data_IF_578499647010
#
_entry.id   IF_578499647010
#
_cell.length_a   1.000
_cell.length_b   1.000
_cell.length_c   1.000
_cell.angle_alpha   90.00
_cell.angle_beta   90.00
_cell.angle_gamma   90.00
#
_symmetry.space_group_name_H-M   'P 1'
#
loop_
_entity.id
_entity.type
_entity.pdbx_description
1 polymer ?
#
# COMPACT_ATOMS: atom_id res chain seq x y z
N UNK A 1 24.04 7.44 7.19
CA UNK A 1 23.53 6.27 6.51
C UNK A 1 22.57 6.39 5.66
N UNK A 2 22.47 6.15 4.79
CA UNK A 2 20.70 6.01 3.86
C UNK A 2 19.75 5.30 4.86
N UNK A 3 18.72 5.69 5.05
CA UNK A 3 18.06 5.35 5.81
C UNK A 3 16.77 4.00 4.66
N UNK A 4 17.71 2.62 5.42
CA UNK A 4 17.14 1.48 4.56
C UNK A 4 15.74 1.17 5.33
N UNK A 5 14.93 2.15 5.55
CA UNK A 5 13.67 1.83 5.45
C UNK A 5 13.37 0.46 4.51
N UNK A 6 12.66 -0.36 5.35
CA UNK A 6 12.14 -1.90 4.90
C UNK A 6 10.75 -1.51 3.72
N UNK A 7 10.87 -1.96 2.48
CA UNK A 7 10.14 -1.55 1.55
C UNK A 7 9.41 -3.10 0.91
N UNK A 8 8.20 -2.38 0.94
CA UNK A 8 7.05 -3.65 0.70
C UNK A 8 5.64 -3.39 -0.50
N UNK A 9 5.67 -4.08 -1.22
CA UNK A 9 4.98 -3.44 -2.49
C UNK A 9 3.41 -4.81 -1.99
N UNK A 10 2.44 -3.80 -1.77
CA UNK A 10 0.93 -4.49 -1.83
C UNK A 10 0.03 -4.64 -3.05
N UNK A 11 -0.41 -5.61 -2.94
CA UNK A 11 -1.29 -5.57 -4.39
C UNK A 11 -2.93 -6.31 -3.46
N UNK A 12 -4.40 -6.08 -4.32
CA UNK A 12 -5.59 -6.49 -3.76
C UNK A 12 -5.39 -7.81 -3.02
N UNK A 13 -5.96 -7.82 -2.05
CA UNK A 13 -5.91 -9.24 -1.22
C UNK A 13 -4.43 -9.76 -0.51
N UNK A 14 -3.45 -8.97 -0.56
CA UNK A 14 -1.92 -9.23 0.19
C UNK A 14 -2.12 -8.85 1.50
N UNK A 15 -1.60 -9.46 2.31
CA UNK A 15 -1.86 -8.85 3.65
C UNK A 15 -0.46 -9.33 4.23
N UNK A 16 0.33 -7.88 5.12
CA UNK A 16 1.62 -7.61 5.18
C UNK A 16 2.06 -6.76 6.47
N UNK A 17 3.24 -7.78 6.98
CA UNK A 17 3.46 -6.91 8.45
C UNK A 17 5.10 -6.21 7.68
N UNK A 18 5.22 -5.22 8.15
CA UNK A 18 6.15 -4.47 8.11
C UNK A 18 7.12 -4.46 9.11
N UNK A 19 8.15 -4.99 9.82
CA UNK A 19 8.88 -4.61 11.01
C UNK A 19 10.02 -3.24 10.71
N UNK A 20 10.23 -2.71 9.83
CA UNK A 20 10.86 -0.95 9.76
C UNK A 20 10.09 0.24 10.28
N UNK A 21 10.36 0.74 10.57
CA UNK A 21 9.28 2.30 11.32
C UNK A 21 10.47 3.37 10.77
N UNK A 22 9.81 4.42 9.67
CA UNK A 22 9.11 4.15 9.10
C UNK A 22 9.32 3.16 7.71
N UNK A 23 8.24 2.49 7.49
CA UNK A 23 8.56 1.51 5.97
C UNK A 23 7.47 2.48 4.93
N UNK A 24 8.31 2.11 3.78
CA UNK A 24 8.17 2.69 2.38
C UNK A 24 7.27 1.81 1.80
N UNK A 25 5.77 1.65 1.87
CA UNK A 25 5.08 1.35 0.88
C UNK A 25 4.72 1.80 -0.49
N UNK A 26 4.50 0.76 -1.44
CA UNK A 26 4.18 0.20 -3.00
C UNK A 26 2.87 -0.10 -2.86
N UNK A 27 2.19 0.31 -4.28
CA UNK A 27 0.90 -0.31 -4.78
C UNK A 27 0.91 -1.15 -6.05
N UNK A 28 0.61 -1.94 -5.91
CA UNK A 28 0.44 -2.97 -7.44
C UNK A 28 -0.77 -2.56 -7.72
N UNK A 29 -1.55 -2.26 -8.92
CA UNK A 29 -2.36 -1.83 -9.31
C UNK A 29 -2.93 -3.49 -10.44
N UNK A 30 -3.92 -3.74 -10.44
CA UNK A 30 -4.82 -4.94 -11.65
C UNK A 30 -3.91 -4.28 -12.83
N UNK A 31 -3.95 -5.78 -13.64
CA UNK A 31 -3.51 -5.13 -14.93
C UNK A 31 -4.75 -4.94 -15.64
N UNK A 32 -4.66 -3.95 -16.45
CA UNK A 32 -5.48 -3.43 -17.37
C UNK A 32 -5.21 -1.69 -17.51
N UNK A 33 -6.52 -1.17 -18.54
CA UNK A 33 -6.00 0.07 -19.05
C UNK A 33 -6.48 0.85 -17.90
N UNK A 34 -6.39 2.29 -17.90
CA UNK A 34 -7.02 3.35 -16.82
C UNK A 34 -6.02 3.28 -15.50
N UNK A 35 -6.45 4.42 -15.04
CA UNK A 35 -6.27 4.85 -13.57
C UNK A 35 -7.09 4.26 -12.24
N UNK A 36 -6.31 4.13 -11.30
CA UNK A 36 -7.19 3.45 -10.22
C UNK A 36 -6.72 3.96 -9.02
N UNK A 37 -7.91 4.75 -8.49
CA UNK A 37 -7.64 5.22 -6.85
C UNK A 37 -7.63 4.60 -5.62
N UNK A 38 -6.02 4.82 -5.25
CA UNK A 38 -6.27 4.07 -3.74
C UNK A 38 -6.40 4.55 -2.83
N UNK A 39 -7.43 3.80 -2.32
CA UNK A 39 -8.04 3.89 -0.65
C UNK A 39 -7.58 3.79 0.54
N UNK A 40 -7.03 4.47 1.46
CA UNK A 40 -6.98 4.17 2.50
C UNK A 40 -7.79 4.00 3.78
N UNK A 41 -8.23 3.02 4.05
CA UNK A 41 -9.41 3.53 5.41
C UNK A 41 -10.68 2.85 4.88
N UNK A 42 -10.96 3.56 3.30
CA UNK A 42 -12.19 3.39 2.59
C UNK A 42 -12.14 4.94 2.31
N UNK A 43 -11.81 5.66 2.89
CA UNK A 43 -12.00 7.28 2.61
C UNK A 43 -10.59 8.38 2.58
N UNK A 44 -9.66 7.56 2.73
CA UNK A 44 -7.94 8.77 2.15
C UNK A 44 -7.71 8.19 1.08
N UNK A 45 -7.78 9.06 0.16
CA UNK A 45 -6.78 9.37 -1.13
C UNK A 45 -5.35 9.01 -0.79
N UNK A 46 -4.55 7.82 -1.00
CA UNK A 46 -3.78 7.08 -0.59
C UNK A 46 -2.46 7.24 -1.72
N UNK A 47 -3.04 7.26 -3.33
CA UNK A 47 -2.37 7.03 -4.34
C UNK A 47 -3.34 7.01 -5.99
N UNK A 48 -2.10 7.08 -6.54
CA UNK A 48 -3.30 6.91 -8.05
C UNK A 48 -2.44 5.93 -8.74
N UNK A 49 -2.69 4.52 -9.27
CA UNK A 49 -2.05 3.53 -10.22
C UNK A 49 -2.40 3.52 -11.54
N UNK A 50 -2.22 3.54 -12.32
CA UNK A 50 -1.80 2.92 -13.53
C UNK A 50 -2.32 1.34 -13.74
N UNK A 51 -3.02 0.95 -14.73
CA UNK A 51 -3.74 -0.81 -14.63
C UNK A 51 -1.70 -1.26 -14.67
N UNK A 52 -1.99 -1.99 -13.76
CA UNK A 52 -0.55 -3.45 -14.18
C UNK A 52 0.65 -2.34 -14.03
N UNK A 53 0.63 -0.94 -12.65
CA UNK A 53 1.64 -0.24 -12.59
C UNK A 53 1.99 -0.34 -10.83
N UNK A 54 3.43 0.28 -10.71
CA UNK A 54 3.42 0.14 -9.21
C UNK A 54 3.66 1.55 -9.07
N UNK A 55 2.96 2.14 -7.81
CA UNK A 55 2.76 3.38 -7.26
C UNK A 55 3.10 3.61 -5.88
N UNK A 56 4.48 4.25 -5.59
CA UNK A 56 4.42 4.25 -4.15
C UNK A 56 3.48 5.27 -3.32
N UNK A 57 3.07 4.62 -2.28
CA UNK A 57 1.86 5.13 -1.38
C UNK A 57 3.05 6.19 -0.49
N UNK A 58 3.89 5.87 0.28
CA UNK A 58 4.85 6.80 1.16
C UNK A 58 5.15 5.86 2.16
N UNK A 59 5.28 6.64 3.47
CA UNK A 59 6.12 5.90 4.14
C UNK A 59 4.78 5.84 5.66
N UNK A 60 4.80 4.68 6.05
CA UNK A 60 3.90 4.20 7.20
C UNK A 60 4.71 3.91 8.46
N UNK A 61 4.00 4.45 9.69
CA UNK A 61 4.61 4.06 11.00
C UNK A 61 3.69 4.02 11.88
N UNK A 62 4.45 2.44 13.08
CA UNK A 62 3.21 2.14 14.27
C UNK A 62 1.89 1.96 14.14
N UNK A 63 1.89 1.46 12.50
CA UNK A 63 0.00 1.51 12.22
C UNK A 63 -0.12 0.44 11.52
N UNK A 64 -2.03 0.14 11.58
CA UNK A 64 -2.34 -0.53 10.82
C UNK A 64 -3.40 -0.41 9.45
N UNK A 65 -3.25 -0.53 8.41
CA UNK A 65 -3.65 0.40 7.58
C UNK A 65 -4.57 -0.57 6.27
N UNK A 66 -5.87 -0.34 5.77
CA UNK A 66 -6.17 -0.90 5.03
C UNK A 66 -6.45 -0.47 3.71
N UNK A 67 -5.77 -0.74 2.64
CA UNK A 67 -6.31 -0.36 1.47
C UNK A 67 -7.29 -0.61 0.08
N UNK A 68 -7.71 -0.61 -0.36
CA UNK A 68 -8.53 -0.77 -1.31
C UNK A 68 -8.47 0.33 -2.87
N UNK A 69 -8.87 -0.62 -3.92
CA UNK A 69 -9.25 0.01 -5.23
C UNK A 69 -10.58 1.14 -5.25
N UNK A 70 -10.65 2.22 -5.35
CA UNK A 70 -11.90 2.57 -5.42
C UNK A 70 -12.84 2.12 -6.81
N UNK A 71 -14.16 1.80 -6.11
CA UNK A 71 -15.02 1.30 -7.07
C UNK A 71 -14.86 -0.17 -7.81
N UNK A 72 -14.45 -0.86 -6.83
CA UNK A 72 -14.09 -2.30 -7.69
C UNK A 72 -14.23 -3.39 -6.29
N UNK A 73 -14.87 -4.17 -6.62
CA UNK A 73 -14.84 -5.69 -5.60
C UNK A 73 -13.74 -6.47 -5.49
N UNK A 74 -12.15 -5.65 -5.93
CA UNK A 74 -11.37 -6.69 -5.57
C UNK A 74 -10.93 -6.94 -3.78
N UNK A 75 -10.48 -7.76 -3.39
CA UNK A 75 -9.92 -7.71 -2.23
C UNK A 75 -9.32 -7.02 -1.67
N UNK A 76 -9.19 -6.04 -0.36
CA UNK A 76 -8.44 -5.34 0.13
C UNK A 76 -7.30 -5.60 0.67
N UNK A 77 -6.30 -4.81 0.74
CA UNK A 77 -4.88 -5.09 1.17
C UNK A 77 -4.41 -4.37 2.40
N UNK A 78 -4.36 -5.84 3.67
CA UNK A 78 -3.53 -5.54 4.86
C UNK A 78 -2.15 -4.72 4.96
N UNK A 79 -1.84 -3.88 5.72
CA UNK A 79 -0.39 -3.54 5.97
C UNK A 79 -0.80 -3.51 7.49
N UNK A 80 -0.05 -3.94 8.38
CA UNK A 80 0.74 -3.75 9.95
C UNK A 80 2.23 -2.92 9.97
N UNK A 81 2.57 -2.19 9.79
CA UNK A 81 3.67 -1.61 10.81
C UNK A 81 3.67 -1.50 11.87
N UNK A 82 4.82 -2.54 12.89
CA UNK A 82 4.61 -2.80 14.06
C UNK A 82 6.04 -2.39 15.07
N UNK A 83 7.02 -1.55 13.81
CA UNK A 83 8.18 -1.04 14.06
C UNK A 83 9.21 -2.03 15.08
N UNK A 84 10.19 -1.78 14.83
CA UNK A 84 11.53 -2.89 15.37
C UNK A 84 11.36 -2.36 17.04
N UNK A 85 11.47 -3.58 17.53
CA UNK A 85 11.64 -3.15 19.04
C UNK A 85 12.49 -2.61 19.43
#
# INVERSE_FOLDING_TARGET
SPNNFGEVTLYPGASVICASDPCTIYFEAPAGSGTHDILQDGTIKAGVAIGGQRVSLGGYSNESVVFRIDGTDLPPAYLTVIGGP
#
